data_IF_688639832729
#
_entry.id   IF_688639832729
#
_cell.length_a   1.000
_cell.length_b   1.000
_cell.length_c   1.000
_cell.angle_alpha   90.00
_cell.angle_beta   90.00
_cell.angle_gamma   90.00
#
_symmetry.space_group_name_H-M   'P 1'
#
loop_
_entity.id
_entity.type
_entity.pdbx_description
1 polymer ?
#
# COMPACT_ATOMS: atom_id res chain seq x y z
N UNK A 1 -2.33 -4.38 31.08
CA UNK A 1 -2.67 -4.64 29.37
C UNK A 1 -2.62 -3.59 28.69
N UNK A 2 -1.28 -3.73 28.24
CA UNK A 2 -0.78 -2.80 26.87
C UNK A 2 -1.12 -3.38 25.76
N UNK A 3 -2.02 -1.79 25.08
CA UNK A 3 -2.40 -2.14 23.73
C UNK A 3 -1.74 -1.50 22.78
N UNK A 4 -0.94 -2.49 21.69
CA UNK A 4 -0.44 -2.53 21.00
C UNK A 4 -0.62 -1.20 19.59
N UNK A 5 -0.56 -0.10 19.75
CA UNK A 5 -0.78 0.72 18.51
C UNK A 5 -0.47 -0.24 17.41
N UNK A 6 -1.29 -0.13 16.74
CA UNK A 6 -1.22 -0.66 15.41
C UNK A 6 -0.90 0.52 14.36
N UNK A 7 0.19 0.56 13.84
CA UNK A 7 0.52 1.90 12.57
C UNK A 7 0.01 1.29 11.69
N UNK A 8 -1.09 1.71 10.97
CA UNK A 8 -1.86 1.52 8.99
C UNK A 8 -1.38 3.29 8.59
N UNK A 9 -0.64 2.70 7.33
CA UNK A 9 0.12 3.79 7.03
C UNK A 9 -0.95 4.08 5.27
N UNK A 10 -1.48 4.66 4.88
CA UNK A 10 -2.10 5.17 3.96
C UNK A 10 -1.24 6.38 2.88
N UNK A 11 -0.83 5.94 1.65
CA UNK A 11 -0.23 6.75 0.85
C UNK A 11 -0.89 6.66 -0.56
N UNK A 12 -1.24 8.26 -0.52
CA UNK A 12 -1.68 8.76 -2.22
C UNK A 12 -0.69 9.60 -2.86
N UNK A 13 -0.21 9.00 -3.99
CA UNK A 13 0.63 9.81 -5.08
C UNK A 13 0.19 10.37 -6.27
N UNK A 14 -0.59 11.38 -6.04
CA UNK A 14 -0.80 12.11 -7.51
C UNK A 14 0.48 12.36 -8.24
N UNK A 15 0.90 11.46 -9.03
CA UNK A 15 2.00 11.89 -10.28
C UNK A 15 3.68 11.74 -9.50
N UNK A 16 3.99 10.94 -10.29
CA UNK A 16 5.52 10.15 -10.27
C UNK A 16 5.35 10.19 -8.60
N UNK A 17 5.36 9.77 -7.85
CA UNK A 17 5.78 8.90 -6.15
C UNK A 17 6.38 8.23 -5.99
N UNK A 18 7.52 8.22 -5.42
CA UNK A 18 8.19 7.22 -5.09
C UNK A 18 8.25 6.97 -3.92
N UNK A 19 7.94 5.37 -3.44
CA UNK A 19 7.95 5.53 -2.29
C UNK A 19 8.30 5.32 -0.78
N UNK A 20 7.30 4.86 0.56
CA UNK A 20 7.26 5.42 1.34
C UNK A 20 8.46 4.16 2.29
N UNK A 21 9.08 4.82 2.84
CA UNK A 21 9.97 3.63 3.72
C UNK A 21 9.46 3.33 5.44
N UNK A 22 9.14 2.56 5.86
CA UNK A 22 9.03 2.74 7.21
C UNK A 22 10.19 2.53 8.28
N UNK A 23 10.60 3.51 8.07
CA UNK A 23 11.83 3.14 8.97
C UNK A 23 11.32 3.14 10.76
N UNK A 24 11.91 1.70 11.43
CA UNK A 24 11.39 1.62 12.85
C UNK A 24 11.89 2.81 13.72
N UNK A 25 11.67 2.93 14.36
CA UNK A 25 11.83 3.90 15.53
C UNK A 25 12.89 3.25 15.96
N UNK A 26 14.28 3.92 16.17
CA UNK A 26 15.37 3.54 16.86
C UNK A 26 14.74 3.22 18.27
N UNK A 27 14.56 2.07 19.44
CA UNK A 27 14.24 2.18 20.63
C UNK A 27 15.89 2.57 20.73
N UNK A 28 15.99 3.97 21.73
CA UNK A 28 17.50 4.25 22.66
C UNK A 28 17.35 2.70 23.33
N UNK A 29 18.21 2.14 23.44
CA UNK A 29 18.90 1.16 24.13
C UNK A 29 19.92 2.12 25.56
N UNK A 30 19.11 2.49 26.26
CA UNK A 30 19.87 2.74 27.89
C UNK A 30 20.80 1.58 28.05
N UNK A 31 22.23 2.31 28.20
CA UNK A 31 23.47 1.26 28.30
C UNK A 31 23.52 1.64 29.69
N UNK A 32 23.09 0.42 30.47
CA UNK A 32 23.66 0.41 31.95
C UNK A 32 24.94 -0.05 31.68
N UNK A 33 25.95 0.31 32.21
CA UNK A 33 27.30 0.64 32.73
C UNK A 33 27.26 -0.44 33.66
N UNK A 34 27.40 -1.56 33.88
CA UNK A 34 27.95 -2.47 35.09
C UNK A 34 29.02 -3.00 34.66
N UNK A 35 30.85 -3.03 34.64
CA UNK A 35 31.69 -3.55 33.96
C UNK A 35 31.88 -4.59 35.57
N UNK A 36 31.64 -6.04 34.67
CA UNK A 36 32.57 -7.51 35.25
C UNK A 36 33.59 -8.11 34.20
N UNK A 37 33.95 -8.99 34.72
CA UNK A 37 35.62 -9.04 34.48
C UNK A 37 35.66 -9.86 33.28
N UNK A 38 37.01 -10.00 32.51
CA UNK A 38 36.98 -10.48 31.30
C UNK A 38 37.69 -11.96 31.57
N UNK A 39 36.78 -13.04 30.98
CA UNK A 39 37.34 -14.23 30.49
C UNK A 39 36.79 -14.48 28.71
N UNK A 40 38.20 -14.99 28.20
CA UNK A 40 38.47 -15.01 26.77
C UNK A 40 37.19 -15.83 26.40
N UNK A 41 36.21 -15.43 25.54
CA UNK A 41 35.48 -16.77 24.85
C UNK A 41 35.51 -16.12 23.28
N UNK A 42 36.10 -16.96 22.57
CA UNK A 42 36.22 -16.88 21.00
C UNK A 42 34.95 -16.34 20.32
N UNK A 43 34.69 -15.19 19.31
CA UNK A 43 34.03 -14.22 19.05
C UNK A 43 33.61 -14.73 17.71
N UNK A 44 32.62 -15.97 17.78
CA UNK A 44 31.49 -16.21 16.84
C UNK A 44 30.78 -15.27 16.57
N UNK A 45 31.10 -14.39 15.31
CA UNK A 45 30.45 -12.95 14.82
C UNK A 45 29.11 -14.21 14.40
N UNK A 46 28.13 -13.70 15.21
CA UNK A 46 26.76 -14.55 14.62
C UNK A 46 26.46 -13.40 13.39
N UNK A 47 26.15 -14.17 11.75
CA UNK A 47 25.73 -14.00 10.93
C UNK A 47 24.76 -12.56 10.89
N UNK A 48 24.87 -11.42 10.90
CA UNK A 48 24.22 -10.65 10.99
C UNK A 48 22.60 -10.59 10.05
N UNK A 49 21.75 -10.61 10.63
CA UNK A 49 20.35 -10.73 10.50
C UNK A 49 20.21 -9.50 9.31
N UNK A 50 20.31 -9.17 8.10
CA UNK A 50 19.94 -8.22 7.32
C UNK A 50 18.75 -7.58 7.02
N UNK A 51 18.59 -6.80 7.52
CA UNK A 51 16.77 -6.12 7.70
C UNK A 51 16.07 -6.19 6.09
N UNK A 52 15.68 -7.36 5.98
CA UNK A 52 14.78 -7.02 4.68
C UNK A 52 14.24 -5.39 4.52
N UNK A 53 14.58 -4.69 4.07
CA UNK A 53 13.32 -3.53 3.54
C UNK A 53 12.15 -3.83 2.81
N UNK A 54 10.88 -3.69 3.19
CA UNK A 54 10.16 -4.19 1.67
C UNK A 54 9.58 -2.76 1.37
N UNK A 55 9.63 -2.55 0.26
CA UNK A 55 9.36 -0.94 -0.32
C UNK A 55 7.98 -1.49 -1.24
N UNK A 56 7.08 -0.60 -1.41
CA UNK A 56 5.75 -0.91 -1.64
C UNK A 56 5.39 0.36 -2.42
N UNK A 57 4.89 0.46 -3.86
CA UNK A 57 4.75 1.72 -4.76
C UNK A 57 3.14 1.37 -5.10
N UNK A 58 2.30 2.69 -5.28
CA UNK A 58 1.41 2.83 -6.57
C UNK A 58 1.54 4.11 -7.40
N UNK A 59 0.92 3.58 -8.78
CA UNK A 59 0.83 4.19 -9.91
C UNK A 59 -0.65 4.10 -10.34
N UNK A 60 -0.88 4.85 -10.84
CA UNK A 60 -2.07 5.28 -11.75
C UNK A 60 -1.27 5.12 -13.58
N UNK A 61 -1.45 4.31 -14.04
CA UNK A 61 -0.61 4.25 -15.34
C UNK A 61 -1.27 4.93 -16.69
N UNK A 62 -2.86 5.36 -16.46
CA UNK A 62 -3.77 6.19 -17.22
C UNK A 62 -4.03 4.98 -19.05
N UNK A 63 -3.41 3.55 -18.68
CA UNK A 63 -3.61 2.74 -20.38
C UNK A 63 -1.90 1.67 -20.02
N UNK A 64 -1.99 0.22 -19.77
CA UNK A 64 -1.09 -0.06 -19.76
C UNK A 64 -1.27 -1.71 -20.51
N UNK A 65 -1.98 -1.12 -21.91
CA UNK A 65 -2.18 -2.24 -23.37
C UNK A 65 -1.21 -2.79 -23.88
N UNK A 66 0.01 -2.11 -23.82
CA UNK A 66 0.87 -2.61 -24.85
C UNK A 66 1.90 -3.22 -24.30
N UNK A 67 2.60 -4.46 -24.10
CA UNK A 67 3.62 -5.17 -23.71
C UNK A 67 4.88 -4.60 -24.00
N UNK A 68 5.19 -3.82 -24.39
CA UNK A 68 5.97 -2.72 -24.42
C UNK A 68 6.04 -1.84 -23.22
N UNK A 69 5.02 -1.27 -22.71
CA UNK A 69 4.93 -0.49 -21.96
C UNK A 69 5.37 -1.09 -20.56
N UNK A 70 4.35 -2.33 -20.34
CA UNK A 70 4.06 -3.14 -19.49
C UNK A 70 5.93 -3.63 -18.63
N UNK A 71 6.44 -4.04 -20.20
CA UNK A 71 8.16 -4.16 -19.85
C UNK A 71 8.87 -3.17 -19.63
N UNK A 72 8.53 -1.56 -19.97
CA UNK A 72 9.25 -0.72 -19.26
C UNK A 72 8.86 -0.33 -17.96
N UNK A 73 7.70 -0.62 -17.62
CA UNK A 73 7.19 -0.49 -16.14
C UNK A 73 8.03 -1.67 -15.29
N UNK A 74 8.28 -2.69 -15.72
CA UNK A 74 8.86 -4.13 -15.05
C UNK A 74 10.39 -3.24 -14.98
N UNK A 75 10.76 -3.21 -15.55
CA UNK A 75 12.20 -2.17 -15.37
C UNK A 75 12.55 -1.21 -14.92
N UNK A 76 11.89 -0.28 -14.55
CA UNK A 76 11.65 0.55 -13.44
C UNK A 76 11.56 -0.08 -12.41
N UNK A 77 10.63 -0.68 -11.73
CA UNK A 77 10.31 -1.62 -10.82
C UNK A 77 11.54 -2.16 -10.32
N UNK A 78 12.20 -2.57 -10.82
CA UNK A 78 13.50 -3.28 -10.64
C UNK A 78 14.46 -2.33 -10.11
N UNK A 79 14.71 -1.10 -10.86
CA UNK A 79 15.32 0.26 -10.60
C UNK A 79 15.26 0.52 -9.02
N UNK A 80 14.02 0.87 -8.82
CA UNK A 80 13.37 1.46 -7.79
C UNK A 80 13.48 0.36 -6.98
N UNK A 81 13.69 -0.73 -7.05
CA UNK A 81 14.35 -1.77 -5.83
C UNK A 81 12.43 -2.23 -5.23
N UNK A 82 11.66 -1.80 -6.14
CA UNK A 82 10.16 -1.87 -5.42
C UNK A 82 9.82 -3.66 -5.52
N UNK A 83 9.43 -4.10 -4.29
CA UNK A 83 8.70 -5.67 -4.28
C UNK A 83 7.48 -5.51 -4.54
N UNK A 84 6.06 -4.62 -4.43
CA UNK A 84 5.21 -4.82 -4.83
C UNK A 84 4.97 -3.25 -4.96
N UNK A 85 4.15 -3.20 -6.36
CA UNK A 85 3.09 -2.37 -6.90
C UNK A 85 1.69 -2.38 -7.19
N UNK A 86 1.27 -1.54 -6.25
CA UNK A 86 -0.68 -1.22 -7.07
C UNK A 86 -0.26 -0.12 -8.19
N UNK A 87 -1.56 -1.00 -9.16
CA UNK A 87 -1.04 -0.04 -10.23
C UNK A 87 -2.63 0.35 -10.54
N UNK A 88 -3.10 1.04 -11.05
CA UNK A 88 -4.54 1.85 -11.94
C UNK A 88 -4.58 2.04 -12.96
N UNK A 89 -6.00 1.97 -13.53
CA UNK A 89 -5.95 2.56 -14.61
C UNK A 89 -5.23 1.23 -15.78
N UNK A 90 -5.04 -0.06 -15.76
CA UNK A 90 -4.52 -1.06 -16.35
C UNK A 90 -5.03 -1.51 -17.28
N UNK A 91 -6.53 -1.38 -17.57
CA UNK A 91 -7.63 -1.51 -18.84
C UNK A 91 -6.79 -3.22 -18.95
N UNK A 92 -6.39 -4.35 -18.03
CA UNK A 92 -6.87 -5.64 -18.36
C UNK A 92 -7.87 -6.16 -18.10
N UNK A 93 -8.60 -6.85 -18.98
CA UNK A 93 -10.04 -8.02 -18.47
C UNK A 93 -9.91 -8.68 -17.77
N UNK A 94 -10.79 -9.21 -17.14
CA UNK A 94 -11.32 -10.21 -16.38
C UNK A 94 -10.32 -9.80 -14.96
N UNK A 95 -10.38 -11.41 -14.15
CA UNK A 95 -9.79 -11.50 -12.70
C UNK A 95 -8.56 -12.73 -13.18
N UNK A 96 -7.00 -12.16 -12.90
CA UNK A 96 -6.27 -13.44 -13.31
C UNK A 96 -5.25 -12.98 -13.05
N UNK A 97 -4.11 -14.10 -12.90
CA UNK A 97 -2.76 -14.00 -12.45
C UNK A 97 -1.87 -14.53 -13.40
N UNK A 98 -0.97 -13.43 -14.00
CA UNK A 98 -0.23 -13.90 -15.18
C UNK A 98 1.06 -13.80 -14.07
N UNK A 99 1.96 -14.97 -14.76
CA UNK A 99 3.51 -14.94 -14.58
C UNK A 99 4.48 -14.66 -15.26
N UNK A 100 4.99 -13.61 -15.21
CA UNK A 100 6.33 -13.38 -16.14
C UNK A 100 7.60 -13.53 -16.00
N UNK A 101 8.51 -13.36 -16.45
CA UNK A 101 10.18 -14.08 -16.20
C UNK A 101 10.57 -13.61 -14.92
N UNK A 102 10.29 -12.54 -14.48
CA UNK A 102 10.94 -11.22 -13.10
C UNK A 102 9.76 -10.86 -12.07
N UNK A 103 8.44 -10.92 -12.75
CA UNK A 103 7.14 -10.42 -11.92
C UNK A 103 6.12 -11.30 -11.87
N UNK A 104 5.45 -11.13 -10.88
CA UNK A 104 3.74 -11.62 -11.04
C UNK A 104 2.41 -10.92 -11.04
N UNK A 105 2.19 -10.45 -11.92
CA UNK A 105 0.90 -9.78 -12.14
C UNK A 105 -0.22 -10.34 -11.62
N UNK A 106 -1.37 -9.70 -10.74
CA UNK A 106 -2.35 -10.25 -10.08
C UNK A 106 -3.50 -9.00 -10.55
N UNK A 107 -4.49 -9.08 -11.33
CA UNK A 107 -5.59 -8.24 -11.50
C UNK A 107 -6.55 -8.11 -10.99
N UNK A 108 -7.63 -7.45 -11.49
CA UNK A 108 -8.92 -6.97 -11.26
C UNK A 108 -9.55 -6.05 -11.93
N UNK A 109 -10.37 -6.83 -12.94
CA UNK A 109 -10.93 -5.72 -14.26
C UNK A 109 -12.42 -6.61 -14.27
N UNK A 110 -13.20 -5.57 -15.51
CA UNK A 110 -14.82 -6.21 -15.66
C UNK A 110 -14.08 -7.39 -16.81
N UNK A 111 -15.07 -8.33 -16.79
CA UNK A 111 -15.02 -9.12 -18.16
C UNK A 111 -15.10 -8.89 -19.62
N UNK A 112 -16.21 -7.80 -19.83
CA UNK A 112 -16.46 -7.51 -20.68
C UNK A 112 -16.65 -5.96 -20.42
N UNK A 113 -16.26 -5.09 -21.58
CA UNK A 113 -16.53 -3.42 -21.50
C UNK A 113 -14.64 -2.66 -21.55
N UNK A 114 -15.29 -1.07 -22.13
CA UNK A 114 -13.99 0.02 -21.62
C UNK A 114 -14.14 0.49 -20.59
N UNK A 115 -14.25 -0.40 -19.83
CA UNK A 115 -13.93 0.28 -18.06
C UNK A 115 -12.60 1.05 -17.64
N UNK A 116 -12.87 2.49 -17.17
CA UNK A 116 -12.14 3.43 -16.71
C UNK A 116 -11.20 2.78 -15.52
N UNK A 117 -11.86 2.02 -14.52
CA UNK A 117 -11.25 1.66 -13.19
C UNK A 117 -10.84 0.16 -13.25
N UNK A 118 -9.53 -0.37 -13.23
CA UNK A 118 -8.98 -1.13 -13.02
C UNK A 118 -7.78 -1.71 -12.47
N UNK A 119 -7.82 -2.60 -11.71
CA UNK A 119 -6.99 -2.41 -10.47
C UNK A 119 -6.01 -3.73 -10.49
N UNK A 120 -4.64 -3.64 -9.82
CA UNK A 120 -3.49 -4.94 -10.17
C UNK A 120 -2.86 -4.58 -9.14
N UNK A 121 -1.99 -5.91 -8.93
CA UNK A 121 -0.56 -5.63 -8.03
C UNK A 121 0.37 -6.39 -9.14
N UNK A 122 1.40 -5.45 -9.19
CA UNK A 122 2.96 -6.45 -9.72
C UNK A 122 3.68 -6.61 -8.69
N UNK A 123 4.21 -8.07 -8.28
CA UNK A 123 5.11 -8.81 -7.43
C UNK A 123 6.15 -9.08 -7.97
N UNK A 124 7.39 -8.80 -7.40
CA UNK A 124 8.07 -9.45 -7.96
C UNK A 124 8.45 -10.57 -7.33
N UNK A 125 9.14 -11.53 -8.52
CA UNK A 125 8.74 -12.80 -8.14
C UNK A 125 9.66 -13.55 -7.34
N UNK A 126 10.77 -13.54 -6.44
CA UNK A 126 11.30 -13.36 -4.87
C UNK A 126 10.01 -13.45 -3.95
N UNK A 127 9.18 -12.50 -3.79
CA UNK A 127 8.08 -12.33 -3.44
C UNK A 127 7.04 -13.25 -3.69
N UNK A 128 6.92 -14.16 -4.69
CA UNK A 128 5.69 -15.33 -4.94
C UNK A 128 5.61 -16.08 -3.68
N UNK A 129 5.94 -16.68 -2.95
CA UNK A 129 5.90 -17.33 -1.79
C UNK A 129 5.63 -17.05 -0.30
N UNK A 130 5.86 -15.75 -0.43
CA UNK A 130 5.09 -14.31 0.66
C UNK A 130 3.66 -14.42 -0.04
N UNK A 131 3.34 -14.43 -0.73
CA UNK A 131 1.57 -13.95 -1.03
C UNK A 131 0.80 -15.18 -0.27
N UNK A 132 -0.29 -15.12 0.19
CA UNK A 132 -0.92 -15.90 0.82
C UNK A 132 -2.08 -15.87 0.59
N UNK A 133 -3.03 -14.94 -0.37
CA UNK A 133 -4.08 -15.22 -1.20
C UNK A 133 -4.25 -13.35 -1.95
N UNK A 134 -4.89 -13.63 -3.12
CA UNK A 134 -5.32 -12.26 -4.01
C UNK A 134 -6.57 -12.24 -4.42
N UNK A 135 -7.17 -11.30 -3.75
CA UNK A 135 -8.76 -11.31 -4.03
C UNK A 135 -8.97 -9.86 -4.99
N UNK A 136 -10.10 -10.43 -5.89
CA UNK A 136 -10.26 -9.97 -7.05
C UNK A 136 -11.07 -9.34 -6.24
N UNK A 137 -11.66 -8.10 -5.84
CA UNK A 137 -13.23 -7.89 -5.22
C UNK A 137 -14.42 -7.12 -6.51
N UNK A 138 -13.42 -6.33 -7.19
CA UNK A 138 -14.12 -5.45 -7.96
C UNK A 138 -13.38 -5.18 -9.10
N UNK A 139 -13.96 -4.27 -10.34
CA UNK A 139 -12.59 -3.31 -11.15
C UNK A 139 -12.18 -2.44 -10.17
N UNK A 140 -12.68 -1.52 -9.05
CA UNK A 140 -12.20 0.08 -8.18
C UNK A 140 -11.42 -1.17 -7.03
N UNK A 141 -11.48 -2.54 -6.82
CA UNK A 141 -10.37 -2.95 -5.46
C UNK A 141 -10.30 -4.12 -5.56
N UNK A 142 -9.16 -4.49 -5.35
CA UNK A 142 -8.28 -5.67 -4.86
C UNK A 142 -7.22 -5.69 -3.79
N UNK A 143 -7.32 -6.97 -3.07
CA UNK A 143 -6.53 -6.97 -1.95
C UNK A 143 -5.48 -8.12 -1.95
N UNK A 144 -4.31 -8.04 -1.70
CA UNK A 144 -3.05 -9.16 -1.69
C UNK A 144 -2.34 -8.95 -0.38
N UNK A 145 -2.26 -10.16 -0.06
CA UNK A 145 -2.19 -10.50 1.28
C UNK A 145 -0.40 -11.23 1.44
N UNK A 146 -0.07 -10.54 2.31
CA UNK A 146 1.47 -11.27 2.24
C UNK A 146 1.49 -11.48 3.70
N UNK A 147 2.77 -13.12 3.33
CA UNK A 147 3.55 -13.18 4.54
C UNK A 147 4.83 -12.95 5.34
N UNK A 148 4.85 -12.05 6.16
CA UNK A 148 6.04 -11.54 6.90
C UNK A 148 6.80 -12.66 7.69
N UNK A 149 8.03 -11.38 8.63
CA UNK A 149 8.14 -12.32 9.80
C UNK A 149 7.66 -12.53 10.66
N UNK A 150 7.35 -11.29 10.90
CA UNK A 150 6.38 -10.88 12.33
C UNK A 150 4.68 -10.34 12.44
N UNK A 151 4.15 -10.14 11.36
CA UNK A 151 3.27 -9.73 11.05
C UNK A 151 2.73 -9.77 9.69
N UNK A 152 1.87 -10.13 9.30
CA UNK A 152 1.27 -10.61 7.59
C UNK A 152 0.73 -9.28 7.49
N UNK A 153 1.09 -8.51 5.88
CA UNK A 153 0.23 -7.65 5.69
C UNK A 153 -0.58 -7.33 4.76
N UNK A 154 -2.09 -6.67 4.76
CA UNK A 154 -3.00 -6.57 3.89
C UNK A 154 -2.77 -5.50 3.24
N UNK A 155 -2.27 -5.76 1.82
CA UNK A 155 -2.68 -4.55 0.70
C UNK A 155 -4.30 -4.10 0.39
N UNK A 156 -4.57 -3.38 -0.05
CA UNK A 156 -5.54 -2.58 -0.16
C UNK A 156 -5.45 -1.97 -1.24
N UNK A 157 -5.35 -1.94 -2.81
CA UNK A 157 -5.78 -1.66 -4.01
C UNK A 157 -7.09 -0.61 -4.20
N UNK A 158 -6.49 0.69 -4.56
CA UNK A 158 -8.23 1.11 -4.83
C UNK A 158 -7.97 2.13 -6.00
N UNK A 159 -9.04 2.14 -6.73
CA UNK A 159 -9.16 3.33 -7.60
C UNK A 159 -10.96 4.05 -7.39
N UNK A 160 -10.70 5.40 -6.82
CA UNK A 160 -11.81 6.00 -6.43
C UNK A 160 -12.47 6.47 -7.49
N UNK A 161 -14.16 6.30 -7.76
CA UNK A 161 -14.84 7.09 -8.66
C UNK A 161 -14.19 8.62 -8.91
N UNK A 162 -14.21 9.14 -10.19
CA UNK A 162 -13.77 10.87 -9.92
C UNK A 162 -15.38 11.56 -9.57
N UNK A 163 -14.37 13.22 -9.24
CA UNK A 163 -15.69 13.92 -8.36
C UNK A 163 -16.81 13.80 -9.08
N UNK A 164 -17.53 13.59 -10.63
CA UNK A 164 -19.06 13.96 -10.89
C UNK A 164 -19.75 12.78 -10.60
N UNK A 165 -19.41 11.83 -10.04
CA UNK A 165 -20.01 10.53 -9.30
C UNK A 165 -20.65 10.33 -8.11
N UNK A 166 -21.22 11.08 -7.32
CA UNK A 166 -21.82 11.25 -6.42
C UNK A 166 -22.56 10.06 -5.56
N UNK A 167 -23.30 9.11 -6.26
CA UNK A 167 -23.95 8.19 -6.13
C UNK A 167 -22.66 7.09 -5.82
N UNK A 168 -21.90 6.57 -6.88
CA UNK A 168 -20.27 5.59 -6.81
C UNK A 168 -19.83 6.13 -6.02
N UNK A 169 -19.67 7.25 -5.40
CA UNK A 169 -18.78 7.85 -4.88
C UNK A 169 -18.90 7.05 -2.94
N UNK A 170 -20.22 6.95 -2.38
CA UNK A 170 -21.05 6.39 -1.47
C UNK A 170 -20.34 5.13 -1.39
N UNK A 171 -21.34 4.51 -2.26
CA UNK A 171 -21.17 3.26 -2.58
C UNK A 171 -19.40 2.49 -2.46
N UNK A 172 -18.41 3.26 -3.25
CA UNK A 172 -17.15 2.81 -2.99
C UNK A 172 -16.68 3.08 -1.49
N UNK A 173 -17.08 4.08 -1.06
CA UNK A 173 -16.46 4.50 0.39
C UNK A 173 -17.33 3.79 1.33
N UNK A 174 -18.01 2.96 1.17
CA UNK A 174 -18.75 1.65 2.01
C UNK A 174 -18.32 0.67 2.07
N UNK A 175 -17.53 0.28 0.62
CA UNK A 175 -17.24 -0.99 0.46
C UNK A 175 -15.92 -0.76 0.66
N UNK A 176 -14.65 -0.15 0.34
CA UNK A 176 -13.35 0.17 0.94
C UNK A 176 -13.15 -0.01 2.31
N UNK A 177 -14.33 0.87 3.21
CA UNK A 177 -14.63 -0.11 4.76
C UNK A 177 -14.28 -1.18 5.22
N UNK A 178 -15.75 -1.99 4.28
CA UNK A 178 -16.30 -3.56 4.72
C UNK A 178 -14.84 -4.03 3.85
N UNK A 179 -13.82 -3.82 3.42
CA UNK A 179 -12.84 -4.56 2.60
C UNK A 179 -11.75 -4.19 3.71
N UNK A 180 -11.76 -3.35 4.02
CA UNK A 180 -10.74 -2.73 5.50
C UNK A 180 -10.86 -3.56 6.57
N UNK A 181 -12.14 -3.75 7.03
CA UNK A 181 -12.72 -4.41 8.33
C UNK A 181 -12.41 -5.91 7.97
N UNK A 182 -12.49 -6.77 6.94
CA UNK A 182 -12.93 -8.02 6.69
C UNK A 182 -11.35 -8.73 6.71
N UNK A 183 -10.34 -7.37 6.68
CA UNK A 183 -8.78 -7.94 6.40
C UNK A 183 -8.58 -8.09 8.26
N UNK A 184 -7.49 -9.73 8.25
CA UNK A 184 -7.67 -9.95 9.81
C UNK A 184 -6.72 -8.76 10.14
N UNK A 185 -7.50 -8.69 11.68
CA UNK A 185 -7.31 -7.61 12.77
C UNK A 185 -5.87 -7.55 12.60
N UNK A 186 -4.92 -8.84 12.68
CA UNK A 186 -3.02 -8.60 13.33
C UNK A 186 -2.50 -8.51 12.14
N UNK A 187 -3.29 -8.05 11.30
CA UNK A 187 -2.63 -7.65 9.85
C UNK A 187 -2.28 -6.37 9.79
N UNK A 188 -0.64 -5.46 9.42
CA UNK A 188 -0.60 -4.76 9.00
C UNK A 188 -1.34 -3.89 7.87
N UNK A 189 -2.47 -3.20 7.98
CA UNK A 189 -3.56 -3.05 6.60
C UNK A 189 -2.93 -1.63 6.10
N UNK A 190 -2.15 -1.58 4.77
CA UNK A 190 -1.82 -0.34 3.89
C UNK A 190 -2.72 -0.31 2.96
N UNK A 191 -3.42 0.40 2.80
CA UNK A 191 -4.19 0.86 1.36
C UNK A 191 -3.41 2.33 0.45
N UNK A 192 -3.58 1.83 -0.88
CA UNK A 192 -2.49 1.90 -1.83
C UNK A 192 -3.90 2.29 -2.98
N UNK A 193 -3.42 3.15 -3.79
CA UNK A 193 -3.84 3.39 -4.99
C UNK A 193 -4.21 4.88 -5.12
N UNK A 194 -5.28 5.56 -6.59
CA UNK A 194 -5.70 6.43 -6.63
C UNK A 194 -7.58 6.76 -6.13
N UNK A 195 -7.31 7.88 -5.15
CA UNK A 195 -8.75 8.33 -4.41
C UNK A 195 -9.02 9.38 -5.17
N UNK A 196 -8.43 9.90 -6.48
CA UNK A 196 -8.94 11.02 -7.16
C UNK A 196 -9.18 12.46 -5.96
N UNK A 197 -8.73 12.16 -4.66
CA UNK A 197 -8.81 13.36 -3.42
C UNK A 197 -7.79 14.14 -3.60
N UNK A 198 -8.35 15.59 -3.66
CA UNK A 198 -7.29 16.66 -2.82
C UNK A 198 -7.52 16.76 -1.28
N UNK A 199 -6.48 16.79 -0.83
CA UNK A 199 -6.59 16.56 0.62
C UNK A 199 -6.32 18.26 1.05
N UNK A 200 -6.50 19.05 1.58
CA UNK A 200 -6.60 20.17 2.03
C UNK A 200 -6.03 20.42 3.11
N UNK A 201 -5.58 22.05 3.40
CA UNK A 201 -5.06 22.32 4.55
C UNK A 201 -6.25 22.77 6.09
N UNK A 202 -7.47 22.00 6.01
CA UNK A 202 -8.51 22.66 7.10
C UNK A 202 -7.94 22.21 8.50
N UNK A 203 -7.92 23.33 9.59
CA UNK A 203 -7.49 22.60 10.75
C UNK A 203 -8.13 21.68 11.23
N UNK A 204 -9.54 21.80 10.95
CA UNK A 204 -10.62 20.46 11.55
C UNK A 204 -9.99 19.26 11.56
N UNK A 205 -9.01 19.03 10.61
CA UNK A 205 -8.46 17.90 10.10
C UNK A 205 -7.10 17.76 10.95
N UNK A 206 -6.64 18.62 11.69
CA UNK A 206 -5.45 18.54 12.06
C UNK A 206 -5.40 16.65 13.36
N UNK A 207 -4.39 16.32 13.31
CA UNK A 207 -4.57 15.00 13.69
C UNK A 207 -4.50 14.04 13.12
N UNK A 208 -5.48 13.84 11.76
CA UNK A 208 -5.37 12.97 11.19
C UNK A 208 -4.49 12.92 9.50
N UNK A 209 -4.41 14.18 9.31
CA UNK A 209 -3.58 14.86 8.24
C UNK A 209 -2.27 15.71 8.61
N UNK A 210 -1.36 15.13 7.74
CA UNK A 210 -0.23 16.11 7.62
C UNK A 210 -0.24 17.80 7.64
N UNK A 211 0.70 18.42 7.92
CA UNK A 211 0.87 19.54 7.85
C UNK A 211 1.39 20.31 6.49
N UNK A 212 1.39 19.30 5.83
CA UNK A 212 2.15 19.76 4.04
C UNK A 212 1.21 19.02 3.13
N UNK A 213 -0.05 19.68 2.35
CA UNK A 213 -0.32 20.16 1.47
C UNK A 213 -0.23 21.27 0.20
N UNK A 214 -0.46 20.37 -0.86
CA UNK A 214 -0.14 21.39 -1.98
C UNK A 214 -1.63 21.69 -2.42
N UNK A 215 -2.93 21.55 -1.63
CA UNK A 215 -4.51 21.94 -1.58
C UNK A 215 -4.76 22.82 -0.59
N UNK A 216 -5.24 24.02 -0.61
CA UNK A 216 -5.87 24.84 0.61
C UNK A 216 -6.90 24.13 0.71
N UNK A 217 -7.67 23.20 0.56
CA UNK A 217 -9.38 23.26 0.51
C UNK A 217 -9.12 21.20 -0.26
N UNK A 218 -10.40 20.91 0.80
CA UNK A 218 -10.05 19.09 0.23
C UNK A 218 -11.31 19.56 -0.71
N UNK A 219 -11.64 18.37 -1.47
CA UNK A 219 -12.58 17.83 -2.49
C UNK A 219 -13.27 17.00 -1.73
N UNK A 220 -14.67 16.79 -2.56
CA UNK A 220 -15.33 15.41 -1.93
C UNK A 220 -14.74 14.51 -1.54
N UNK A 221 -14.12 14.24 -2.18
CA UNK A 221 -13.12 12.15 -2.33
C UNK A 221 -11.77 12.54 -1.36
N UNK A 222 -11.64 13.74 -0.79
CA UNK A 222 -10.55 14.08 0.17
C UNK A 222 -11.28 14.12 1.71
N UNK A 223 -12.22 14.66 1.43
CA UNK A 223 -12.95 14.73 2.95
C UNK A 223 -13.13 13.22 3.34
N UNK A 224 -14.39 12.39 2.21
CA UNK A 224 -13.91 11.11 2.21
C UNK A 224 -13.08 10.34 3.15
N UNK A 225 -11.43 10.29 2.07
CA UNK A 225 -10.70 9.80 2.97
C UNK A 225 -10.20 10.12 3.94
N UNK A 226 -10.23 11.61 4.25
CA UNK A 226 -9.77 12.05 6.04
C UNK A 226 -10.61 11.48 6.86
N UNK A 227 -11.87 11.51 7.07
CA UNK A 227 -13.02 10.58 7.47
C UNK A 227 -13.06 8.99 7.63
N UNK A 228 -12.40 8.64 6.56
CA UNK A 228 -12.18 7.38 6.94
C UNK A 228 -10.92 6.92 7.64
N UNK A 229 -10.24 7.84 7.60
CA UNK A 229 -8.63 7.80 8.08
C UNK A 229 -8.69 7.73 9.54
N UNK A 230 -9.20 9.13 9.98
CA UNK A 230 -10.05 9.38 11.25
C UNK A 230 -11.20 8.10 11.65
N UNK A 231 -11.88 7.41 10.90
CA UNK A 231 -12.43 6.29 11.61
C UNK A 231 -11.82 4.82 12.11
N UNK A 232 -10.54 4.93 11.18
CA UNK A 232 -9.92 3.98 11.15
C UNK A 232 -8.27 4.19 12.00
N UNK A 233 -8.36 5.37 13.28
CA UNK A 233 -7.29 5.80 13.88
C UNK A 233 -6.12 6.16 12.51
N UNK A 234 -6.00 6.41 11.60
CA UNK A 234 -4.77 6.38 10.96
C UNK A 234 -4.38 7.83 11.40
N UNK A 235 -2.78 7.65 11.18
CA UNK A 235 -2.21 9.05 10.92
C UNK A 235 -1.57 9.08 9.45
N UNK A 236 -1.96 10.44 8.90
CA UNK A 236 -2.03 10.64 7.68
C UNK A 236 -0.50 11.54 7.80
N UNK A 237 0.80 11.61 7.53
CA UNK A 237 1.88 12.30 7.11
C UNK A 237 2.14 13.85 6.51
#
# INVERSE_FOLDING_TARGET
MTQTKRDTLVFQVGGLGVGVTTQPRKRTCVQETSEMPQTGVTNRQQPGCKKKVLIFGTWNVRILFKTRELLSLLSQLKEYRLAIMALQETRWQGKDTTDMKSHILFYSGKEEGTGEFWVAFVVERDMKRNVLYFKAVDEQICVLRIKTRFQNISLINVHSPTEKKELEKEAFSQKVEEIYDSCPSNDIKIVLGDWNAKVGKEKIYQGVIGRHSMHLNSNNNGQRLVDFAAAKRWWYP
#
